data_IF_575332914165
#
_entry.id   IF_575332914165
#
_cell.length_a   1.000
_cell.length_b   1.000
_cell.length_c   1.000
_cell.angle_alpha   90.00
_cell.angle_beta   90.00
_cell.angle_gamma   90.00
#
_symmetry.space_group_name_H-M   'P 1'
#
loop_
_entity.id
_entity.type
_entity.pdbx_description
1 polymer ?
#
# COMPACT_ATOMS: atom_id res chain seq x y z
N UNK A 1 -65.32 80.37 28.94
CA UNK A 1 -65.12 80.07 27.54
C UNK A 1 -63.73 79.43 27.72
N UNK A 2 -64.07 78.04 27.81
CA UNK A 2 -62.80 76.94 27.55
C UNK A 2 -62.48 76.14 26.29
N UNK A 3 -60.56 76.89 26.08
CA UNK A 3 -60.51 76.70 24.80
C UNK A 3 -60.31 75.03 24.60
N UNK A 4 -60.80 74.12 23.60
CA UNK A 4 -60.38 72.71 23.64
C UNK A 4 -59.22 73.04 22.32
N UNK A 5 -57.99 72.69 22.91
CA UNK A 5 -56.87 71.52 22.02
C UNK A 5 -56.62 70.52 21.46
N UNK A 6 -57.22 69.80 20.39
CA UNK A 6 -57.26 68.54 19.52
C UNK A 6 -55.53 68.85 19.65
N UNK A 7 -55.04 67.61 20.28
CA UNK A 7 -53.86 67.08 19.39
C UNK A 7 -53.77 65.87 19.17
N UNK A 8 -53.42 66.12 17.51
CA UNK A 8 -52.95 64.94 16.82
C UNK A 8 -51.54 64.07 16.90
N UNK A 9 -51.86 62.78 17.43
CA UNK A 9 -50.72 61.67 17.23
C UNK A 9 -50.35 61.07 16.04
N UNK A 10 -49.07 61.40 15.49
CA UNK A 10 -48.60 60.76 14.08
C UNK A 10 -48.49 59.73 14.82
N UNK A 11 -48.91 58.20 14.44
CA UNK A 11 -48.75 57.43 14.37
C UNK A 11 -47.89 56.44 12.94
N UNK A 12 -46.32 56.78 13.88
CA UNK A 12 -45.52 56.22 12.61
C UNK A 12 -45.38 54.49 12.40
N UNK A 13 -45.91 54.09 11.08
CA UNK A 13 -45.88 52.66 11.14
C UNK A 13 -44.26 52.41 10.54
N UNK A 14 -43.16 51.51 11.03
CA UNK A 14 -42.70 51.12 10.58
C UNK A 14 -42.46 50.09 9.12
N UNK A 15 -42.38 50.36 7.88
CA UNK A 15 -42.26 49.01 7.05
C UNK A 15 -40.77 48.13 7.22
N UNK A 16 -41.32 47.10 7.83
CA UNK A 16 -40.21 46.09 7.94
C UNK A 16 -40.12 45.92 6.37
N UNK A 17 -39.29 46.16 5.77
CA UNK A 17 -38.21 45.78 4.55
C UNK A 17 -37.93 44.32 5.03
N UNK A 18 -38.27 43.14 5.19
CA UNK A 18 -37.72 41.67 5.04
C UNK A 18 -36.78 41.53 3.81
N UNK A 19 -35.44 41.43 4.07
CA UNK A 19 -34.94 41.20 2.64
C UNK A 19 -34.48 39.65 2.77
N UNK A 20 -35.20 38.99 1.80
CA UNK A 20 -35.17 37.52 1.88
C UNK A 20 -33.80 37.24 1.47
N UNK A 21 -32.37 37.40 1.74
CA UNK A 21 -31.62 36.60 1.29
C UNK A 21 -31.62 35.72 1.04
N UNK A 22 -31.56 35.14 -0.37
CA UNK A 22 -31.46 33.73 -0.89
C UNK A 22 -29.84 33.40 -1.15
N UNK A 23 -29.41 32.99 0.95
CA UNK A 23 -28.37 31.81 0.23
C UNK A 23 -28.85 30.69 -0.36
N UNK A 24 -27.99 30.88 -1.74
CA UNK A 24 -27.50 29.81 -2.56
C UNK A 24 -26.35 29.38 -1.88
N UNK A 25 -26.91 28.18 -1.04
CA UNK A 25 -25.57 27.13 -0.20
C UNK A 25 -25.03 26.74 -1.94
N UNK A 26 -23.75 26.69 -2.45
CA UNK A 26 -22.92 26.45 -3.53
C UNK A 26 -22.61 25.18 -2.26
N UNK A 27 -23.47 23.85 -2.79
CA UNK A 27 -22.98 22.61 -2.34
C UNK A 27 -21.49 22.52 -2.83
N UNK A 28 -20.61 23.10 -2.16
CA UNK A 28 -19.16 22.31 -2.46
C UNK A 28 -19.18 21.10 -2.84
N UNK A 29 -18.94 20.69 -3.70
CA UNK A 29 -18.28 19.36 -3.97
C UNK A 29 -17.75 18.89 -3.31
N UNK A 30 -16.91 18.28 -2.44
CA UNK A 30 -15.78 18.10 -1.68
C UNK A 30 -15.28 17.17 -2.95
N UNK A 31 -14.16 17.67 -3.16
CA UNK A 31 -13.41 17.12 -4.50
C UNK A 31 -13.08 15.09 -3.86
N UNK A 32 -13.39 14.08 -5.07
CA UNK A 32 -13.47 13.27 -4.88
C UNK A 32 -11.83 12.73 -4.41
N UNK A 33 -11.44 12.22 -3.22
CA UNK A 33 -10.16 11.69 -3.17
C UNK A 33 -9.43 11.03 -4.58
N UNK A 34 -8.25 11.08 -4.84
CA UNK A 34 -7.88 10.51 -5.96
C UNK A 34 -7.62 9.21 -5.91
N UNK A 35 -7.53 8.27 -6.75
CA UNK A 35 -6.93 6.99 -7.09
C UNK A 35 -5.47 6.48 -6.47
N UNK A 36 -5.01 6.20 -5.69
CA UNK A 36 -3.51 5.94 -5.76
C UNK A 36 -2.71 4.40 -6.09
N UNK A 37 -2.14 4.42 -7.26
CA UNK A 37 -1.37 3.39 -7.42
C UNK A 37 -0.11 3.69 -6.93
N UNK A 38 0.65 2.44 -6.46
CA UNK A 38 2.13 2.84 -5.71
C UNK A 38 2.52 1.31 -6.44
N UNK A 39 4.10 1.40 -7.36
CA UNK A 39 4.34 0.83 -8.46
C UNK A 39 5.52 0.46 -7.71
N UNK A 40 6.11 -0.75 -7.36
CA UNK A 40 7.87 -0.95 -6.44
C UNK A 40 8.32 -1.87 -7.78
N UNK A 41 9.00 -1.20 -8.10
CA UNK A 41 9.74 -2.20 -9.28
C UNK A 41 10.65 -2.96 -8.40
N UNK A 42 10.96 -4.63 -8.59
CA UNK A 42 12.01 -5.16 -7.88
C UNK A 42 13.14 -5.19 -8.74
N UNK A 43 14.48 -4.99 -8.25
CA UNK A 43 16.23 -4.92 -8.63
C UNK A 43 15.80 -4.40 -9.97
N UNK A 44 15.11 -3.09 -10.14
CA UNK A 44 15.26 -2.09 -11.08
C UNK A 44 16.06 -0.91 -10.92
N UNK A 45 17.09 -0.91 -12.18
CA UNK A 45 18.12 0.12 -11.30
C UNK A 45 17.62 1.47 -11.92
N UNK A 46 18.20 2.70 -11.48
CA UNK A 46 18.08 3.72 -11.66
C UNK A 46 18.21 4.45 -13.24
N UNK A 47 19.70 3.71 -13.57
CA UNK A 47 19.63 3.71 -14.83
C UNK A 47 19.58 2.76 -15.96
N UNK A 48 18.23 2.04 -15.59
CA UNK A 48 17.59 1.53 -16.46
C UNK A 48 16.40 1.72 -17.18
N UNK A 49 15.85 3.17 -16.74
CA UNK A 49 14.85 3.72 -17.18
C UNK A 49 15.52 4.85 -18.32
N UNK A 50 14.88 5.21 -19.52
CA UNK A 50 15.51 5.85 -20.33
C UNK A 50 15.07 7.38 -20.24
N UNK A 51 14.53 7.75 -19.43
CA UNK A 51 14.38 9.13 -19.14
C UNK A 51 15.68 9.51 -17.61
N UNK A 52 15.88 8.61 -17.41
CA UNK A 52 17.29 9.25 -16.30
C UNK A 52 18.41 8.63 -16.97
N UNK A 53 18.46 8.09 -18.11
CA UNK A 53 19.64 7.06 -18.75
C UNK A 53 19.18 7.00 -20.14
N UNK A 54 19.58 7.86 -21.38
CA UNK A 54 19.16 7.59 -22.53
C UNK A 54 20.38 6.57 -23.32
N UNK A 55 21.23 6.32 -22.32
CA UNK A 55 22.34 5.12 -23.08
C UNK A 55 21.66 3.66 -22.32
N UNK A 56 20.49 3.55 -22.06
CA UNK A 56 19.60 2.16 -21.65
C UNK A 56 19.40 1.62 -22.45
N UNK A 57 20.16 0.16 -22.23
CA UNK A 57 19.51 -1.00 -23.44
C UNK A 57 18.26 -1.74 -23.43
N UNK A 58 17.52 -1.17 -22.22
CA UNK A 58 16.35 -1.42 -22.09
C UNK A 58 14.78 -0.09 -22.47
N UNK A 59 13.94 -0.79 -23.25
CA UNK A 59 13.28 0.33 -24.10
C UNK A 59 12.28 0.95 -22.82
N UNK A 60 12.13 1.74 -22.08
CA UNK A 60 10.95 2.21 -21.17
C UNK A 60 10.23 3.25 -21.87
N UNK A 61 9.14 3.06 -22.33
CA UNK A 61 8.55 4.24 -23.31
C UNK A 61 7.72 4.44 -22.75
N UNK A 62 6.48 3.57 -21.81
CA UNK A 62 5.79 3.78 -20.54
C UNK A 62 5.93 4.83 -19.67
N UNK A 63 7.20 4.15 -18.99
CA UNK A 63 7.66 5.19 -18.20
C UNK A 63 8.54 6.58 -18.43
N UNK A 64 9.10 6.90 -19.41
CA UNK A 64 9.39 8.10 -20.11
C UNK A 64 8.16 8.66 -20.78
N UNK A 65 7.02 8.35 -20.85
CA UNK A 65 5.92 8.92 -21.14
C UNK A 65 5.05 9.29 -19.68
N UNK A 66 5.29 8.92 -18.97
CA UNK A 66 5.26 8.92 -17.11
C UNK A 66 5.91 10.20 -17.03
N UNK A 67 7.15 10.27 -17.01
CA UNK A 67 8.27 10.96 -16.72
C UNK A 67 8.17 12.13 -17.10
N UNK A 68 7.72 12.11 -18.90
CA UNK A 68 7.10 13.41 -19.13
C UNK A 68 6.31 14.03 -18.54
N UNK A 69 5.36 13.54 -18.43
CA UNK A 69 4.03 14.33 -17.96
C UNK A 69 3.57 14.09 -16.19
N UNK A 70 4.77 13.61 -15.97
CA UNK A 70 4.58 14.23 -13.86
C UNK A 70 6.37 14.58 -13.73
N UNK A 71 6.26 14.27 -12.29
CA UNK A 71 7.68 14.70 -11.74
C UNK A 71 8.68 13.47 -11.51
N UNK A 72 9.36 14.06 -11.91
CA UNK A 72 11.26 12.89 -11.34
C UNK A 72 11.64 13.32 -10.65
N UNK A 73 12.20 12.87 -9.44
CA UNK A 73 12.89 12.60 -8.53
C UNK A 73 14.10 12.05 -8.59
N UNK A 74 15.05 12.99 -9.13
CA UNK A 74 16.45 13.05 -9.44
C UNK A 74 17.21 12.40 -7.89
N UNK A 75 17.35 12.58 -7.05
CA UNK A 75 17.73 12.10 -5.81
C UNK A 75 16.92 11.66 -4.61
N UNK A 76 16.08 10.44 -5.31
CA UNK A 76 15.16 9.56 -4.27
C UNK A 76 15.97 7.97 -3.56
N UNK A 77 15.78 7.96 -2.65
CA UNK A 77 16.47 6.66 -2.10
C UNK A 77 15.44 5.69 -1.41
N UNK A 78 15.53 4.38 -2.02
CA UNK A 78 14.75 3.42 -1.04
C UNK A 78 15.30 3.07 -0.11
N UNK A 79 14.63 2.84 1.44
CA UNK A 79 14.92 2.19 2.45
C UNK A 79 16.45 1.13 2.47
N UNK A 80 16.44 0.63 1.47
CA UNK A 80 17.52 -0.09 1.33
C UNK A 80 18.04 -0.90 -0.07
N UNK A 81 18.75 -1.50 -0.11
CA UNK A 81 19.21 -2.21 -1.96
C UNK A 81 19.08 -3.60 -2.02
N UNK A 82 17.79 -4.11 -0.67
CA UNK A 82 17.36 -5.37 -0.91
C UNK A 82 15.88 -5.41 0.04
N UNK A 83 14.98 -6.83 -0.58
CA UNK A 83 13.83 -6.48 -0.48
C UNK A 83 12.63 -6.39 0.73
N UNK A 84 13.33 -6.80 1.54
CA UNK A 84 12.40 -7.13 3.50
C UNK A 84 12.39 -5.70 3.38
N UNK A 85 13.86 -5.25 3.69
CA UNK A 85 13.72 -4.09 4.52
C UNK A 85 13.15 -2.59 3.81
N UNK A 86 13.58 -2.86 2.28
CA UNK A 86 12.78 -1.88 1.45
C UNK A 86 11.20 -1.72 1.34
N UNK A 87 10.49 -3.16 0.99
CA UNK A 87 9.33 -2.94 1.64
C UNK A 87 9.06 -2.66 2.58
N UNK A 88 9.30 -3.05 3.90
CA UNK A 88 8.78 -2.47 5.54
C UNK A 88 8.81 -1.16 5.39
N UNK A 89 9.95 -0.56 5.02
CA UNK A 89 9.92 0.76 5.32
C UNK A 89 8.83 1.53 4.24
N UNK A 90 9.00 1.01 2.74
CA UNK A 90 7.83 1.47 2.33
C UNK A 90 6.05 1.76 2.87
N UNK A 91 5.92 0.42 3.69
CA UNK A 91 4.46 0.38 4.36
C UNK A 91 4.41 0.77 5.82
N UNK A 92 5.62 0.88 6.05
CA UNK A 92 5.68 1.76 7.35
C UNK A 92 6.20 2.95 7.92
N UNK A 93 6.69 3.62 7.01
CA UNK A 93 7.21 4.77 7.22
C UNK A 93 8.18 4.77 7.81
N UNK A 94 9.33 3.21 8.45
CA UNK A 94 10.10 3.56 9.27
C UNK A 94 11.21 2.41 8.82
N UNK A 95 12.71 2.67 9.25
CA UNK A 95 14.06 1.97 8.58
C UNK A 95 13.57 0.34 9.40
N UNK A 96 13.91 -0.99 8.57
CA UNK A 96 14.01 -1.99 8.73
C UNK A 96 14.55 -2.43 10.08
N UNK A 97 15.46 -1.83 10.35
CA UNK A 97 16.76 -2.35 11.29
C UNK A 97 15.58 -1.62 12.49
N UNK A 98 15.19 -0.58 12.85
CA UNK A 98 14.30 -0.81 14.60
C UNK A 98 13.51 -1.72 14.40
N UNK A 99 13.14 -2.27 13.45
CA UNK A 99 12.40 -3.89 13.86
C UNK A 99 13.32 -4.62 14.47
N UNK A 100 12.43 -6.19 14.28
CA UNK A 100 13.41 -7.42 14.59
C UNK A 100 14.72 -7.79 13.27
N UNK A 101 14.03 -7.13 12.04
CA UNK A 101 15.14 -7.69 11.13
C UNK A 101 16.24 -6.17 11.15
N UNK A 102 17.79 -7.05 12.11
CA UNK A 102 18.69 -6.20 11.85
C UNK A 102 19.93 -6.14 10.62
N UNK A 103 19.44 -7.09 10.06
CA UNK A 103 20.32 -7.67 8.55
C UNK A 103 19.45 -8.83 7.63
N UNK A 104 20.00 -8.58 6.37
CA UNK A 104 19.15 -9.62 5.03
C UNK A 104 17.70 -9.52 5.16
N UNK A 105 17.43 -10.60 4.49
CA UNK A 105 15.53 -10.21 4.24
C UNK A 105 15.34 -11.87 4.97
N UNK A 106 13.98 -12.02 5.09
CA UNK A 106 12.94 -13.00 5.18
C UNK A 106 13.05 -13.75 4.09
N UNK A 107 12.70 -15.43 4.80
CA UNK A 107 12.50 -16.17 3.82
C UNK A 107 10.59 -16.46 3.57
N UNK A 108 10.30 -17.02 3.09
CA UNK A 108 8.59 -17.64 2.50
C UNK A 108 8.13 -17.99 3.52
N UNK A 109 8.94 -18.67 4.48
CA UNK A 109 8.61 -19.21 5.75
C UNK A 109 8.74 -18.27 7.25
N UNK A 110 9.17 -16.97 7.17
CA UNK A 110 9.41 -16.42 7.78
C UNK A 110 8.12 -16.10 8.78
N UNK A 111 7.70 -15.68 10.02
CA UNK A 111 7.15 -15.07 10.73
C UNK A 111 6.72 -13.84 10.47
N UNK A 112 6.01 -12.80 10.76
CA UNK A 112 5.65 -11.32 10.40
C UNK A 112 6.62 -10.48 10.82
N UNK A 113 6.90 -9.44 10.19
CA UNK A 113 8.14 -8.65 10.68
C UNK A 113 6.96 -7.57 10.89
N UNK A 114 6.18 -6.76 9.93
CA UNK A 114 4.77 -6.03 11.20
C UNK A 114 4.42 -6.24 12.10
N UNK A 115 4.85 -5.71 13.05
CA UNK A 115 4.23 -5.70 14.46
C UNK A 115 2.82 -5.74 14.16
N UNK A 116 1.96 -6.42 15.30
CA UNK A 116 0.78 -5.88 15.37
C UNK A 116 0.59 -4.88 16.19
N UNK A 117 -0.93 -4.09 15.32
CA UNK A 117 -0.83 -2.52 15.61
C UNK A 117 -0.01 -1.62 14.78
N UNK A 118 1.06 -2.31 14.02
CA UNK A 118 1.89 -0.75 13.35
C UNK A 118 1.29 -0.90 12.26
N UNK A 119 1.07 0.78 12.69
CA UNK A 119 0.03 1.63 11.23
C UNK A 119 1.07 1.45 10.09
N UNK A 120 0.50 1.09 8.92
CA UNK A 120 0.60 0.77 7.43
C UNK A 120 0.58 1.96 5.99
N UNK A 121 0.60 2.26 5.58
CA UNK A 121 -0.07 2.87 4.55
C UNK A 121 -1.00 2.31 4.40
N UNK A 122 -1.65 1.22 3.97
CA UNK A 122 -2.59 0.46 3.27
C UNK A 122 -3.66 0.69 4.73
N UNK A 123 -3.75 0.31 6.11
CA UNK A 123 -4.08 0.42 7.44
C UNK A 123 -4.67 2.42 7.27
N UNK A 124 -3.68 3.30 6.80
CA UNK A 124 -4.15 4.84 7.12
C UNK A 124 -4.57 5.33 6.35
N UNK A 125 -4.49 4.67 4.85
CA UNK A 125 -5.34 4.74 3.64
C UNK A 125 -7.16 3.95 3.70
N UNK A 126 -6.97 2.87 4.50
CA UNK A 126 -8.23 2.62 4.52
C UNK A 126 -8.95 2.98 5.77
N UNK A 127 -8.40 3.71 6.54
CA UNK A 127 -9.46 4.67 7.79
C UNK A 127 -9.33 6.13 7.00
N UNK A 128 -9.39 6.36 5.94
CA UNK A 128 -9.81 7.31 5.59
C UNK A 128 -10.60 6.80 4.25
N UNK A 129 -11.10 6.07 4.12
CA UNK A 129 -12.15 5.36 3.39
C UNK A 129 -12.00 5.11 1.94
N UNK A 130 -10.51 4.65 1.93
CA UNK A 130 -9.81 4.55 0.67
C UNK A 130 -9.99 2.83 0.55
N UNK A 131 -10.55 1.72 -0.58
CA UNK A 131 -10.25 0.32 -0.99
C UNK A 131 -8.98 0.31 -0.72
N UNK A 132 -8.16 -0.70 -0.48
CA UNK A 132 -6.62 -1.03 -0.34
C UNK A 132 -6.41 -2.47 -1.17
N UNK A 133 -5.42 -2.17 -2.08
CA UNK A 133 -5.11 -3.70 -2.10
C UNK A 133 -3.55 -4.16 -2.62
N UNK A 134 -3.08 -5.25 -1.91
CA UNK A 134 -1.54 -5.60 -2.75
C UNK A 134 -1.55 -6.71 -3.54
N UNK A 135 -1.15 -6.52 -4.75
CA UNK A 135 -0.53 -7.41 -5.78
C UNK A 135 0.82 -7.84 -5.60
N UNK A 136 1.09 -8.74 -6.29
CA UNK A 136 2.66 -9.16 -6.12
C UNK A 136 3.49 -9.88 -5.01
N UNK A 137 4.99 -9.99 -4.88
CA UNK A 137 5.39 -9.88 -4.02
C UNK A 137 5.57 -9.22 -2.40
N UNK A 138 5.17 -10.28 -1.57
CA UNK A 138 5.17 -9.71 -0.15
C UNK A 138 6.45 -9.41 0.64
N UNK A 139 6.98 -10.46 1.00
CA UNK A 139 8.45 -10.34 1.47
C UNK A 139 8.46 -9.72 2.84
N UNK A 140 7.39 -10.41 3.51
CA UNK A 140 7.36 -9.09 4.68
C UNK A 140 7.18 -10.30 6.21
N UNK A 141 6.73 -11.76 5.60
CA UNK A 141 6.27 -12.83 6.21
C UNK A 141 4.95 -13.07 6.86
N UNK A 142 4.70 -13.72 7.19
CA UNK A 142 3.47 -14.20 7.62
C UNK A 142 3.06 -15.42 8.73
N UNK A 143 2.06 -15.73 9.55
CA UNK A 143 2.10 -17.21 10.19
C UNK A 143 1.73 -18.12 9.76
N UNK A 144 2.53 -19.22 8.93
CA UNK A 144 1.40 -20.25 8.00
C UNK A 144 0.99 -21.38 9.70
N UNK A 145 0.01 -22.10 9.02
CA UNK A 145 -0.48 -22.77 10.10
C UNK A 145 0.06 -24.24 9.59
N UNK A 146 0.69 -24.93 10.62
CA UNK A 146 1.19 -26.08 11.05
C UNK A 146 0.63 -27.19 11.08
N UNK A 147 0.76 -28.64 10.78
CA UNK A 147 0.63 -29.81 11.00
C UNK A 147 0.42 -30.05 12.50
N UNK A 148 -0.77 -30.61 12.84
CA UNK A 148 -0.72 -30.79 14.51
C UNK A 148 0.14 -31.67 14.70
N UNK A 149 1.12 -31.27 16.44
CA UNK A 149 1.74 -32.31 17.03
C UNK A 149 3.26 -32.26 15.88
N UNK A 150 3.42 -31.30 15.12
CA UNK A 150 4.39 -31.67 14.37
C UNK A 150 5.86 -30.43 14.89
N UNK A 151 6.71 -30.99 14.34
CA UNK A 151 7.91 -29.62 14.78
C UNK A 151 7.83 -28.28 14.08
N UNK A 152 6.86 -28.21 13.68
CA UNK A 152 6.75 -26.67 12.53
C UNK A 152 7.97 -26.14 11.75
N UNK A 153 8.66 -27.55 11.07
CA UNK A 153 9.24 -27.19 10.24
C UNK A 153 8.70 -26.84 8.52
N UNK A 154 9.60 -26.33 7.91
CA UNK A 154 9.01 -26.08 6.29
C UNK A 154 7.99 -27.07 5.72
N UNK A 155 8.30 -27.79 5.93
CA UNK A 155 7.49 -29.42 5.73
C UNK A 155 6.30 -29.37 6.43
N UNK A 156 6.49 -28.70 7.24
CA UNK A 156 4.96 -29.19 8.03
C UNK A 156 4.10 -28.30 8.16
N UNK A 157 4.20 -27.55 7.35
CA UNK A 157 2.97 -26.22 6.94
C UNK A 157 1.61 -27.54 6.32
N UNK A 158 0.67 -26.77 6.69
CA UNK A 158 -0.44 -27.26 6.75
C UNK A 158 -0.88 -25.79 5.39
N UNK A 159 -0.81 -26.25 4.20
CA UNK A 159 -1.30 -25.38 3.07
C UNK A 159 -2.61 -25.29 2.76
N UNK A 160 -3.37 -26.27 3.40
CA UNK A 160 -4.99 -25.96 3.20
C UNK A 160 -5.69 -25.17 3.92
N UNK A 161 -4.92 -24.50 5.23
CA UNK A 161 -5.19 -23.84 6.58
C UNK A 161 -4.47 -22.61 5.76
N UNK A 162 -5.63 -21.22 6.38
CA UNK A 162 -5.46 -19.81 5.78
C UNK A 162 -4.28 -19.66 7.02
N UNK A 163 -3.29 -18.54 6.54
CA UNK A 163 -2.10 -18.02 7.14
C UNK A 163 -2.77 -16.77 7.59
N UNK A 164 -2.07 -16.24 8.66
CA UNK A 164 -2.45 -15.26 9.49
C UNK A 164 -1.53 -14.67 9.90
N UNK A 165 -1.58 -12.94 10.18
CA UNK A 165 -1.08 -12.30 10.38
C UNK A 165 -0.13 -11.47 9.07
N UNK A 166 -0.90 -11.98 7.89
CA UNK A 166 -0.81 -11.56 6.37
C UNK A 166 -1.10 -10.10 6.04
N UNK A 167 -0.78 -9.90 4.63
CA UNK A 167 -1.05 -8.81 4.11
C UNK A 167 -2.77 -7.96 4.53
N UNK A 168 -3.70 -8.59 4.69
CA UNK A 168 -4.86 -8.18 5.17
C UNK A 168 -5.39 -8.16 6.44
N UNK A 169 -4.35 -8.47 7.64
CA UNK A 169 -4.27 -8.42 8.20
C UNK A 169 -3.31 -6.78 8.77
N UNK A 170 -2.71 -6.68 7.73
CA UNK A 170 -1.80 -5.38 7.68
C UNK A 170 -2.86 -3.90 6.93
N UNK A 171 -3.96 -4.13 6.92
CA UNK A 171 -4.81 -3.19 6.33
C UNK A 171 -5.18 -3.25 5.09
N UNK A 172 -4.62 -4.42 3.95
CA UNK A 172 -5.33 -4.72 2.93
C UNK A 172 -6.51 -5.09 2.69
N UNK A 173 -7.28 -4.42 1.86
CA UNK A 173 -8.85 -5.08 1.98
C UNK A 173 -8.99 -6.29 0.92
N UNK A 174 -7.83 -6.63 0.19
CA UNK A 174 -7.09 -7.44 -1.25
C UNK A 174 -5.63 -8.01 -0.90
N UNK A 175 -5.52 -8.58 -1.06
CA UNK A 175 -4.29 -9.04 -1.72
C UNK A 175 -4.41 -10.26 -2.58
N UNK A 176 -3.12 -10.33 -3.57
CA UNK A 176 -3.09 -11.42 -4.66
C UNK A 176 -1.49 -11.75 -4.43
N UNK A 177 -0.96 -12.68 -4.39
CA UNK A 177 1.11 -12.37 -4.60
C UNK A 177 1.74 -13.84 -4.07
N UNK A 178 2.75 -13.56 -4.01
CA UNK A 178 3.46 -14.78 -3.46
C UNK A 178 4.69 -14.37 -2.01
N UNK A 179 4.92 -15.43 -1.28
CA UNK A 179 5.44 -15.33 0.22
C UNK A 179 6.84 -14.14 0.09
N UNK A 180 7.57 -14.87 -1.15
CA UNK A 180 8.67 -13.95 -1.12
C UNK A 180 9.51 -13.96 -2.32
N UNK A 181 10.63 -13.88 -2.61
CA UNK A 181 11.03 -14.08 -3.92
C UNK A 181 10.71 -15.59 -4.58
N UNK A 182 11.16 -15.23 -6.03
CA UNK A 182 11.15 -16.70 -7.22
C UNK A 182 12.03 -17.52 -6.58
N UNK A 183 12.66 -17.18 -6.29
CA UNK A 183 13.89 -18.16 -5.92
C UNK A 183 13.44 -18.90 -3.96
N UNK A 184 12.78 -18.61 -4.07
CA UNK A 184 12.91 -18.74 -2.57
C UNK A 184 11.43 -19.77 -2.32
N UNK A 185 11.60 -20.52 -1.62
CA UNK A 185 10.26 -21.75 -1.24
C UNK A 185 9.36 -20.85 -0.02
N UNK A 186 8.45 -21.53 -0.28
CA UNK A 186 7.53 -21.97 -0.66
C UNK A 186 6.94 -21.26 -2.19
N UNK A 187 6.95 -21.96 -3.20
CA UNK A 187 6.48 -21.39 -4.50
C UNK A 187 5.03 -21.69 -4.60
N UNK A 188 3.76 -20.66 -3.91
CA UNK A 188 2.61 -20.92 -3.67
C UNK A 188 2.29 -19.45 -4.19
N UNK A 189 0.84 -19.49 -4.57
CA UNK A 189 0.09 -17.70 -4.86
C UNK A 189 -0.87 -17.81 -3.87
N UNK A 190 -0.67 -16.79 -3.23
CA UNK A 190 -1.78 -16.53 -1.81
C UNK A 190 -2.96 -15.72 -2.43
N UNK A 191 -4.09 -15.93 -2.49
CA UNK A 191 -4.95 -14.94 -1.95
C UNK A 191 -5.79 -14.62 -0.91
N UNK A 192 -5.76 -13.21 -0.57
CA UNK A 192 -6.21 -12.81 0.68
C UNK A 192 -5.48 -13.52 1.84
N UNK A 193 -5.84 -14.36 2.43
CA UNK A 193 -5.41 -15.73 3.24
C UNK A 193 -5.38 -16.81 2.98
N UNK A 194 -5.73 -17.48 1.71
CA UNK A 194 -5.30 -18.91 1.18
C UNK A 194 -4.46 -18.91 0.07
N UNK A 195 -3.93 -20.10 -0.28
CA UNK A 195 -3.01 -20.33 -1.30
C UNK A 195 -4.21 -20.94 -2.19
N UNK A 196 -4.02 -20.35 -3.03
CA UNK A 196 -4.82 -20.48 -4.64
C UNK A 196 -4.83 -22.00 -5.06
N UNK A 197 -3.87 -22.75 -4.73
CA UNK A 197 -3.74 -24.09 -5.13
C UNK A 197 -2.81 -24.91 -3.77
N UNK A 198 -3.11 -26.33 -3.64
CA UNK A 198 -2.94 -27.19 -2.65
C UNK A 198 -0.70 -27.33 -3.46
N UNK A 199 -0.05 -26.94 -2.52
CA UNK A 199 1.61 -27.39 -3.70
C UNK A 199 1.22 -29.06 -3.59
N UNK A 200 1.49 -29.78 -5.52
CA UNK A 200 1.79 -31.21 -5.21
C UNK A 200 2.94 -31.74 -5.62
N UNK A 201 4.15 -30.69 -5.79
CA UNK A 201 5.33 -30.86 -6.34
C UNK A 201 6.81 -30.38 -5.65
N UNK A 202 7.24 -31.15 -5.35
CA UNK A 202 8.71 -30.38 -4.96
C UNK A 202 9.95 -30.16 -6.00
N UNK A 203 10.25 -28.67 -5.93
CA UNK A 203 11.12 -28.32 -7.16
C UNK A 203 12.49 -28.17 -5.97
N UNK A 204 13.31 -29.75 -6.91
CA UNK A 204 14.45 -29.72 -6.04
C UNK A 204 15.83 -28.78 -7.11
N UNK A 205 17.24 -28.56 -6.80
CA UNK A 205 17.85 -28.00 -7.15
C UNK A 205 18.23 -28.91 -8.91
N UNK A 206 17.78 -28.16 -9.84
CA UNK A 206 18.11 -28.95 -11.19
C UNK A 206 19.44 -28.97 -11.46
N UNK A 207 20.02 -29.84 -11.32
CA UNK A 207 21.34 -30.71 -12.20
C UNK A 207 21.76 -30.08 -13.12
N UNK A 208 22.52 -29.05 -13.56
CA UNK A 208 23.20 -28.51 -15.05
C UNK A 208 22.56 -26.57 -15.06
N UNK A 209 21.90 -26.49 -14.46
CA UNK A 209 21.38 -25.14 -14.88
C UNK A 209 22.56 -24.30 -13.24
N UNK A 210 23.45 -23.52 -14.62
CA UNK A 210 24.34 -22.83 -13.39
C UNK A 210 23.53 -21.25 -13.76
N UNK A 211 22.76 -20.80 -12.73
CA UNK A 211 22.42 -19.58 -12.22
C UNK A 211 23.61 -18.32 -12.33
N UNK A 212 23.50 -18.17 -13.70
CA UNK A 212 24.50 -16.98 -14.29
C UNK A 212 23.79 -15.72 -13.52
N UNK A 213 24.42 -15.95 -12.37
CA UNK A 213 24.57 -14.22 -11.25
C UNK A 213 25.23 -13.31 -12.30
N UNK A 214 25.09 -12.91 -13.26
CA UNK A 214 26.10 -11.82 -13.77
C UNK A 214 25.26 -10.39 -13.20
N UNK A 215 25.92 -10.26 -11.69
CA UNK A 215 26.04 -9.33 -11.37
C UNK A 215 27.02 -8.49 -12.35
N UNK A 216 26.92 -7.34 -13.12
CA UNK A 216 27.56 -6.11 -13.44
C UNK A 216 27.70 -5.42 -12.17
#
# INVERSE_FOLDING_TARGET
MKTLRLTYQLIAIPAAFSLSTCHTQSSQQQPTPPNIIYILADDMGYGDINAFNPHSQIPTPTLDSMASAGIMFTDAHSNSSVSTPTRYGTLTGRYAFRSSLKKGVLTGYSSPLIEKGRETIASFLSNQGYQTACIGKWHLGWDWAYIQNSQRKQKDVDFSQPIKNGPTERGFDYFYGIPASLGTAPHVYIENNKVTALPNRTIGPQKGIKLIRNGV
#
